data_IF_059042675717
#
_entry.id   IF_059042675717
#
_cell.length_a   1.000
_cell.length_b   1.000
_cell.length_c   1.000
_cell.angle_alpha   90.00
_cell.angle_beta   90.00
_cell.angle_gamma   90.00
#
_symmetry.space_group_name_H-M   'P 1'
#
loop_
_entity.id
_entity.type
_entity.pdbx_description
1 polymer ?
#
# COMPACT_ATOMS: atom_id res chain seq x y z
N UNK A 1 -30.12 -11.89 -7.02
CA UNK A 1 -29.11 -13.23 -6.04
C UNK A 1 -30.33 -13.09 -5.55
N UNK A 2 -30.77 -14.75 -5.59
CA UNK A 2 -31.55 -15.77 -4.71
C UNK A 2 -31.00 -15.49 -3.26
N UNK A 3 -31.70 -16.13 -2.02
CA UNK A 3 -31.28 -15.50 -0.93
C UNK A 3 -30.06 -16.54 -0.44
N UNK A 4 -29.28 -16.57 -1.40
CA UNK A 4 -27.84 -17.69 -0.33
C UNK A 4 -27.29 -17.49 0.89
N UNK A 5 -27.82 -15.92 1.14
CA UNK A 5 -27.26 -15.54 3.19
C UNK A 5 -28.31 -16.42 4.15
N UNK A 6 -29.62 -16.23 3.91
CA UNK A 6 -30.91 -17.20 4.82
C UNK A 6 -30.66 -18.94 4.91
N UNK A 7 -30.00 -19.29 3.35
CA UNK A 7 -29.57 -20.45 2.87
C UNK A 7 -28.54 -20.16 4.08
N UNK A 8 -27.53 -20.18 4.47
CA UNK A 8 -26.18 -20.11 4.53
C UNK A 8 -26.03 -20.03 6.14
N UNK A 9 -26.85 -18.71 6.83
CA UNK A 9 -26.90 -18.97 8.02
C UNK A 9 -27.78 -19.89 8.87
N UNK A 10 -29.11 -20.04 8.13
CA UNK A 10 -29.92 -21.46 8.52
C UNK A 10 -28.88 -23.02 9.02
N UNK A 11 -27.52 -23.17 7.37
CA UNK A 11 -26.83 -23.99 7.35
C UNK A 11 -25.70 -23.72 8.62
N UNK A 12 -25.61 -22.67 8.81
CA UNK A 12 -24.38 -22.12 9.94
C UNK A 12 -25.38 -22.73 11.51
N UNK A 13 -26.34 -22.18 11.55
CA UNK A 13 -27.58 -22.33 12.71
C UNK A 13 -27.84 -23.54 12.93
N UNK A 14 -28.20 -24.33 12.07
CA UNK A 14 -28.37 -25.82 12.36
C UNK A 14 -27.30 -26.62 12.72
N UNK A 15 -25.99 -26.40 12.12
CA UNK A 15 -24.50 -27.07 12.83
C UNK A 15 -24.28 -26.60 14.34
N UNK A 16 -24.41 -25.19 14.60
CA UNK A 16 -24.36 -24.59 16.34
C UNK A 16 -25.33 -24.99 17.08
N UNK A 17 -26.61 -26.07 16.83
CA UNK A 17 -27.44 -26.27 17.23
C UNK A 17 -27.03 -27.43 18.43
N UNK A 18 -27.47 -27.46 19.61
CA UNK A 18 -27.13 -28.35 20.50
C UNK A 18 -28.00 -29.92 20.27
N UNK A 19 -29.16 -29.80 19.25
CA UNK A 19 -29.70 -30.88 18.84
C UNK A 19 -29.60 -31.79 17.38
N UNK A 20 -27.83 -30.89 17.21
CA UNK A 20 -27.17 -31.85 16.27
C UNK A 20 -25.86 -32.65 16.70
N UNK A 21 -26.55 -34.33 16.30
CA UNK A 21 -25.97 -34.95 16.50
C UNK A 21 -24.65 -35.61 15.58
N UNK A 22 -25.12 -34.72 14.63
CA UNK A 22 -23.14 -34.82 13.93
C UNK A 22 -22.46 -33.57 14.00
N UNK A 23 -21.51 -34.29 15.02
CA UNK A 23 -19.92 -33.32 15.10
C UNK A 23 -19.62 -32.87 14.09
N UNK A 24 -18.81 -31.59 13.72
CA UNK A 24 -17.87 -31.87 12.64
C UNK A 24 -17.00 -32.38 12.43
N UNK A 25 -16.30 -33.37 13.02
CA UNK A 25 -15.19 -33.83 12.92
C UNK A 25 -14.89 -34.42 11.31
N UNK A 26 -16.61 -34.48 10.77
CA UNK A 26 -16.88 -35.81 9.58
C UNK A 26 -17.10 -34.65 8.12
N UNK A 27 -16.98 -33.31 8.51
CA UNK A 27 -17.29 -32.48 6.90
C UNK A 27 -15.92 -32.01 6.67
N UNK A 28 -15.53 -32.82 5.66
CA UNK A 28 -14.24 -32.51 5.14
C UNK A 28 -13.79 -30.97 4.36
N UNK A 29 -14.79 -30.11 4.28
CA UNK A 29 -15.17 -29.10 3.79
C UNK A 29 -14.88 -27.77 4.38
N UNK A 30 -15.26 -28.15 6.31
CA UNK A 30 -15.85 -26.79 7.11
C UNK A 30 -15.12 -25.59 6.53
N UNK A 31 -13.68 -25.36 6.02
CA UNK A 31 -12.72 -24.46 5.84
C UNK A 31 -13.81 -23.68 4.72
N UNK A 32 -14.05 -24.85 3.59
CA UNK A 32 -14.59 -24.31 2.04
C UNK A 32 -15.79 -23.53 2.40
N UNK A 33 -16.68 -24.49 3.51
CA UNK A 33 -17.82 -23.97 3.55
C UNK A 33 -17.86 -22.40 4.45
N UNK A 34 -17.22 -22.20 5.41
CA UNK A 34 -16.72 -21.07 6.25
C UNK A 34 -15.66 -20.00 5.43
N UNK A 35 -15.61 -20.13 4.15
CA UNK A 35 -14.21 -19.56 2.88
C UNK A 35 -15.62 -18.81 2.12
N UNK A 36 -16.20 -19.49 1.92
CA UNK A 36 -17.48 -18.97 1.06
C UNK A 36 -18.56 -18.46 1.76
N UNK A 37 -18.44 -18.87 3.03
CA UNK A 37 -19.98 -17.99 4.13
C UNK A 37 -19.03 -16.40 4.44
N UNK A 38 -17.80 -16.22 4.56
CA UNK A 38 -17.23 -15.10 5.08
C UNK A 38 -17.23 -14.37 3.90
N UNK A 39 -17.23 -14.90 2.36
CA UNK A 39 -17.35 -14.13 1.46
C UNK A 39 -18.55 -13.60 1.06
N UNK A 40 -19.58 -14.23 1.21
CA UNK A 40 -20.64 -14.11 1.31
C UNK A 40 -21.48 -12.92 2.51
N UNK A 41 -20.74 -13.01 3.70
CA UNK A 41 -20.84 -11.72 4.93
C UNK A 41 -20.49 -10.75 4.55
N UNK A 42 -18.75 -10.63 4.09
CA UNK A 42 -17.91 -9.82 3.44
C UNK A 42 -19.18 -8.47 2.10
N UNK A 43 -19.96 -9.24 1.31
CA UNK A 43 -20.34 -8.56 0.29
C UNK A 43 -21.84 -7.81 0.90
N UNK A 44 -22.23 -8.59 2.08
CA UNK A 44 -23.62 -8.37 2.46
C UNK A 44 -24.16 -7.38 4.20
N UNK A 45 -23.49 -7.47 4.83
CA UNK A 45 -23.02 -6.74 6.49
C UNK A 45 -22.68 -5.91 6.24
N UNK A 46 -23.22 -4.69 7.45
CA UNK A 46 -22.47 -3.97 7.83
C UNK A 46 -21.40 -4.02 7.73
N UNK A 47 -20.81 -2.80 8.34
CA UNK A 47 -19.34 -3.03 8.59
C UNK A 47 -19.24 -3.19 10.14
N UNK A 48 -19.92 -2.77 11.32
CA UNK A 48 -19.99 -3.46 12.29
C UNK A 48 -20.04 -5.01 12.78
N UNK A 49 -21.26 -5.72 11.84
CA UNK A 49 -21.47 -6.98 12.08
C UNK A 49 -20.10 -7.84 11.58
N UNK A 50 -20.04 -7.16 10.19
CA UNK A 50 -18.45 -7.64 9.53
C UNK A 50 -17.21 -8.14 10.27
N UNK A 51 -17.47 -6.93 11.37
CA UNK A 51 -15.89 -6.75 12.17
C UNK A 51 -15.98 -8.09 12.76
N UNK A 52 -16.82 -8.25 13.51
CA UNK A 52 -17.17 -9.36 14.43
C UNK A 52 -17.10 -10.86 13.75
N UNK A 53 -18.08 -10.82 12.53
CA UNK A 53 -17.20 -11.82 11.72
C UNK A 53 -16.43 -11.98 11.66
N UNK A 54 -15.55 -11.08 11.24
CA UNK A 54 -14.41 -10.88 10.58
C UNK A 54 -13.08 -12.12 11.56
N UNK A 55 -13.25 -11.37 12.86
CA UNK A 55 -12.05 -11.53 13.90
C UNK A 55 -12.85 -12.86 14.50
N UNK A 56 -14.12 -13.55 14.40
CA UNK A 56 -14.52 -14.70 15.09
C UNK A 56 -13.92 -16.08 14.22
N UNK A 57 -13.47 -15.55 12.93
CA UNK A 57 -13.40 -16.52 11.92
C UNK A 57 -11.92 -16.75 11.13
N UNK A 58 -11.50 -15.75 11.22
CA UNK A 58 -10.09 -15.45 10.60
C UNK A 58 -8.73 -15.07 11.58
N UNK A 59 -8.03 -16.01 11.77
CA UNK A 59 -7.17 -16.68 10.65
C UNK A 59 -8.12 -18.32 11.17
N UNK A 60 -8.74 -18.94 12.42
CA UNK A 60 -8.50 -19.80 13.37
C UNK A 60 -9.57 -20.93 12.24
N UNK A 61 -10.53 -20.32 11.52
CA UNK A 61 -11.86 -21.63 10.74
C UNK A 61 -11.40 -20.95 9.65
N UNK A 62 -11.69 -20.33 9.10
CA UNK A 62 -11.04 -19.45 7.82
C UNK A 62 -9.36 -18.90 7.45
N UNK A 63 -8.83 -19.91 6.72
CA UNK A 63 -6.97 -19.16 6.07
C UNK A 63 -7.46 -17.63 5.18
N UNK A 64 -6.66 -17.34 5.84
CA UNK A 64 -6.29 -15.63 5.05
C UNK A 64 -5.76 -15.68 3.88
N UNK A 65 -6.73 -15.90 2.81
CA UNK A 65 -6.08 -15.59 1.23
C UNK A 65 -6.12 -14.15 0.38
N UNK A 66 -6.27 -14.89 -0.36
CA UNK A 66 -6.17 -12.89 -1.43
C UNK A 66 -7.26 -12.83 -2.17
N UNK A 67 -7.99 -13.42 -2.01
CA UNK A 67 -9.05 -13.24 -2.58
C UNK A 67 -10.32 -12.19 -1.36
N UNK A 68 -9.92 -13.07 -0.30
CA UNK A 68 -10.50 -12.45 1.00
C UNK A 68 -9.82 -10.98 1.32
N UNK A 69 -8.35 -11.08 1.22
CA UNK A 69 -8.05 -9.66 1.38
C UNK A 69 -8.61 -8.44 0.87
N UNK A 70 -8.37 -8.95 -0.77
CA UNK A 70 -8.79 -8.05 -1.84
C UNK A 70 -10.19 -7.26 -1.47
N UNK A 71 -11.04 -8.45 -1.17
CA UNK A 71 -12.28 -7.64 -0.75
C UNK A 71 -12.94 -7.28 0.63
N UNK A 72 -11.94 -7.23 1.90
CA UNK A 72 -12.04 -6.69 3.18
C UNK A 72 -11.16 -5.44 2.69
N UNK A 73 -10.10 -5.38 1.54
CA UNK A 73 -9.35 -4.14 1.53
C UNK A 73 -10.68 -3.31 0.66
N UNK A 74 -11.61 -3.81 -0.29
CA UNK A 74 -12.18 -2.78 -1.55
C UNK A 74 -13.28 -2.59 -0.46
N UNK A 75 -13.89 -3.25 1.05
CA UNK A 75 -14.95 -3.15 1.64
C UNK A 75 -14.48 -2.05 2.88
N UNK A 76 -13.45 -1.83 3.22
CA UNK A 76 -12.48 -0.62 3.99
C UNK A 76 -12.34 0.45 3.55
N UNK A 77 -12.07 0.73 2.15
CA UNK A 77 -11.67 1.95 1.24
C UNK A 77 -13.10 2.41 1.24
N UNK A 78 -14.14 1.80 0.69
CA UNK A 78 -15.66 2.63 1.19
C UNK A 78 -16.19 3.03 2.33
N UNK A 79 -15.38 2.34 3.38
CA UNK A 79 -16.04 2.24 4.78
C UNK A 79 -15.11 2.38 6.06
N UNK A 80 -14.44 3.45 6.24
CA UNK A 80 -13.27 3.40 6.78
C UNK A 80 -13.01 3.03 8.62
N UNK A 81 -12.83 2.00 8.76
CA UNK A 81 -12.24 1.33 9.80
C UNK A 81 -10.73 0.87 10.45
N UNK A 82 -10.25 1.89 11.51
CA UNK A 82 -8.86 1.60 11.26
C UNK A 82 -8.31 0.66 12.18
N UNK A 83 -9.28 0.22 13.40
CA UNK A 83 -8.59 -1.59 13.75
C UNK A 83 -8.93 -2.42 13.13
N UNK A 84 -10.10 -2.49 11.88
CA UNK A 84 -10.58 -3.69 10.79
C UNK A 84 -9.17 -3.40 10.25
N UNK A 85 -8.99 -2.94 9.21
CA UNK A 85 -8.22 -2.53 8.27
C UNK A 85 -6.51 -3.16 8.92
N UNK A 86 -6.29 -2.55 10.13
CA UNK A 86 -5.07 -2.97 10.78
C UNK A 86 -5.21 -4.17 10.85
N UNK A 87 -6.02 -5.06 11.16
CA UNK A 87 -6.59 -6.68 11.60
C UNK A 87 -6.27 -7.20 10.35
N UNK A 88 -7.09 -6.90 9.20
CA UNK A 88 -7.32 -7.19 7.80
C UNK A 88 -5.61 -7.39 7.16
N UNK A 89 -4.35 -6.38 7.09
CA UNK A 89 -3.16 -5.75 7.19
C UNK A 89 -2.02 -6.97 7.70
N UNK A 90 -2.34 -6.97 8.88
CA UNK A 90 -1.35 -8.00 9.82
C UNK A 90 -1.64 -9.32 8.92
N UNK A 91 -3.50 -9.87 9.25
CA UNK A 91 -3.25 -11.00 9.10
C UNK A 91 -2.56 -11.78 7.48
N UNK A 92 -2.97 -10.62 6.36
CA UNK A 92 -2.18 -10.26 5.20
C UNK A 92 -0.45 -10.52 5.50
N UNK A 93 0.09 -9.87 6.23
CA UNK A 93 1.63 -10.03 6.27
C UNK A 93 1.88 -10.99 7.01
N UNK A 94 1.29 -11.91 7.88
CA UNK A 94 0.98 -13.15 8.52
C UNK A 94 1.51 -14.41 7.28
N UNK A 95 0.17 -14.14 5.89
CA UNK A 95 0.15 -15.07 5.25
C UNK A 95 0.50 -14.51 3.99
N UNK A 96 1.74 -13.53 3.84
CA UNK A 96 2.58 -13.42 3.13
C UNK A 96 2.59 -12.84 1.96
N UNK A 97 1.47 -12.18 1.58
CA UNK A 97 0.62 -11.48 0.88
C UNK A 97 0.92 -9.91 0.13
N UNK A 98 2.16 -9.52 1.25
CA UNK A 98 3.37 -8.97 0.88
C UNK A 98 4.25 -8.60 -0.44
N UNK A 99 4.15 -10.47 -0.77
CA UNK A 99 4.90 -10.32 -2.02
C UNK A 99 3.95 -10.92 -3.52
N UNK A 100 2.89 -10.60 -3.08
CA UNK A 100 1.52 -10.70 -4.20
C UNK A 100 1.62 -8.69 -4.65
N UNK A 101 2.16 -9.04 -5.76
CA UNK A 101 2.07 -7.33 -6.07
C UNK A 101 0.58 -6.75 -6.20
N UNK A 102 -0.48 -7.31 -6.30
CA UNK A 102 -1.74 -7.13 -6.67
C UNK A 102 -2.58 -6.49 -5.02
N UNK A 103 -2.33 -7.48 -4.53
CA UNK A 103 -2.36 -7.26 -3.11
C UNK A 103 -1.65 -5.99 -2.12
N UNK A 104 -0.88 -6.34 -2.49
CA UNK A 104 0.46 -4.87 -1.81
C UNK A 104 -0.14 -3.99 -2.17
N UNK A 105 -0.40 -3.56 -4.22
CA UNK A 105 -0.48 -2.12 -4.18
C UNK A 105 -2.06 -2.02 -3.80
N UNK A 106 -3.34 -2.41 -3.37
CA UNK A 106 -4.42 -2.47 -2.77
C UNK A 106 -3.97 -2.24 -1.24
N UNK A 107 -3.34 -2.97 -0.75
CA UNK A 107 -2.87 -2.22 0.97
C UNK A 107 -1.95 -0.85 1.08
N UNK A 108 -1.21 -0.81 -0.16
CA UNK A 108 -0.63 1.15 -0.08
C UNK A 108 -2.00 1.69 -0.43
N UNK A 109 -2.54 1.71 -1.29
CA UNK A 109 -3.80 2.28 -2.16
C UNK A 109 -4.70 2.53 -0.75
N UNK A 110 -5.00 1.70 -0.01
CA UNK A 110 -6.05 1.94 1.19
C UNK A 110 -5.35 2.90 1.99
N UNK A 111 -3.76 2.64 2.19
CA UNK A 111 -3.46 3.51 3.71
C UNK A 111 -3.21 4.64 3.07
N UNK A 112 -2.83 4.95 1.43
CA UNK A 112 -3.11 6.24 1.40
C UNK A 112 -4.02 7.48 1.41
N UNK A 113 -5.19 6.50 1.27
CA UNK A 113 -6.51 6.97 1.23
C UNK A 113 -7.12 7.35 2.88
N UNK A 114 -6.34 6.94 3.69
CA UNK A 114 -6.32 7.12 4.77
C UNK A 114 -6.73 8.79 5.19
N UNK A 115 -7.44 9.28 6.03
CA UNK A 115 -8.14 10.32 6.76
C UNK A 115 -7.28 10.31 8.36
N UNK A 116 -6.15 10.48 8.25
CA UNK A 116 -5.41 10.32 9.32
C UNK A 116 -6.02 11.88 10.18
N UNK A 117 -6.53 13.20 9.81
CA UNK A 117 -7.18 13.92 10.56
C UNK A 117 -8.18 13.35 11.52
N UNK A 118 -9.38 12.06 11.16
CA UNK A 118 -10.20 12.11 12.06
C UNK A 118 -9.42 10.60 12.83
N UNK A 119 -8.32 10.01 12.81
CA UNK A 119 -7.83 9.52 14.05
C UNK A 119 -7.40 9.87 14.75
N UNK A 120 -7.25 8.96 15.89
CA UNK A 120 -6.58 9.39 17.09
C UNK A 120 -5.23 9.56 17.14
N UNK A 121 -4.10 10.02 18.29
CA UNK A 121 -3.10 9.62 18.49
C UNK A 121 -2.44 8.72 18.40
N UNK A 122 -3.07 7.65 19.09
CA UNK A 122 -2.62 6.43 19.26
C UNK A 122 -2.78 5.70 18.00
N UNK A 123 -3.64 5.79 17.49
CA UNK A 123 -4.03 4.95 16.03
C UNK A 123 -3.45 5.75 15.34
N UNK A 124 -3.20 6.84 15.04
CA UNK A 124 -1.48 7.23 13.80
C UNK A 124 -0.17 7.00 14.59
N UNK A 125 -0.11 6.53 15.75
CA UNK A 125 1.49 5.50 16.16
C UNK A 125 1.44 4.14 15.50
N UNK A 126 0.25 3.59 15.64
CA UNK A 126 -0.23 2.14 15.29
C UNK A 126 0.00 1.95 13.90
N UNK A 127 -0.83 3.34 12.94
CA UNK A 127 -0.33 3.20 11.35
C UNK A 127 0.82 3.39 10.84
N UNK A 128 1.82 4.58 11.56
CA UNK A 128 2.84 4.74 11.62
C UNK A 128 3.65 3.33 11.42
N UNK A 129 3.57 2.59 12.37
CA UNK A 129 4.63 1.45 12.93
C UNK A 129 3.82 0.38 11.69
N UNK A 130 2.87 0.18 11.34
CA UNK A 130 2.55 -0.80 10.82
C UNK A 130 2.97 -0.45 9.24
N UNK A 131 3.30 0.91 8.81
CA UNK A 131 3.67 1.33 7.42
C UNK A 131 5.05 0.98 7.40
N UNK A 132 6.08 1.30 8.62
CA UNK A 132 7.03 1.00 8.61
C UNK A 132 7.82 -0.23 8.34
N UNK A 133 6.97 -1.23 8.94
CA UNK A 133 7.06 -2.59 9.09
C UNK A 133 6.71 -3.45 7.33
N UNK A 134 5.81 -2.90 6.71
CA UNK A 134 5.91 -3.27 5.84
C UNK A 134 6.45 -2.55 4.08
N UNK A 135 6.74 -0.98 4.60
CA UNK A 135 7.99 -0.78 4.18
C UNK A 135 9.33 -1.62 4.16
N UNK A 136 9.67 -1.96 5.36
CA UNK A 136 11.00 -2.95 5.81
C UNK A 136 10.77 -4.34 5.32
N UNK A 137 9.69 -4.68 5.36
CA UNK A 137 9.63 -6.44 4.29
C UNK A 137 9.65 -5.82 2.84
N UNK A 138 9.18 -5.17 2.43
CA UNK A 138 9.40 -4.75 0.97
C UNK A 138 10.60 -4.38 0.50
N UNK A 139 11.32 -3.59 1.28
CA UNK A 139 13.02 -3.03 0.63
C UNK A 139 13.87 -4.69 0.94
N UNK A 140 13.36 -5.76 2.36
CA UNK A 140 13.97 -6.56 2.14
C UNK A 140 13.98 -7.84 1.39
N UNK A 141 12.94 -7.59 0.46
CA UNK A 141 12.38 -8.73 -0.63
C UNK A 141 12.87 -8.29 -1.78
N UNK A 142 13.48 -6.80 -2.06
CA UNK A 142 13.84 -6.12 -3.29
C UNK A 142 15.49 -6.68 -3.03
N UNK A 143 15.88 -6.95 -1.72
CA UNK A 143 17.54 -7.06 -1.66
C UNK A 143 18.05 -8.02 -1.69
N UNK A 144 17.14 -9.32 -1.99
CA UNK A 144 17.59 -10.32 -1.60
C UNK A 144 18.82 -10.71 -3.53
N UNK A 145 19.67 -10.81 -3.13
CA UNK A 145 20.49 -10.42 -4.23
C UNK A 145 21.66 -11.66 -4.08
N UNK A 146 21.46 -12.62 -2.90
CA UNK A 146 22.83 -13.92 -3.18
C UNK A 146 21.89 -14.89 -4.07
N UNK A 147 23.34 -15.49 -4.36
CA UNK A 147 22.44 -16.69 -5.35
C UNK A 147 21.65 -17.40 -4.76
N UNK A 148 21.51 -18.31 -3.58
CA UNK A 148 20.58 -19.14 -3.27
C UNK A 148 19.21 -18.30 -2.54
N UNK A 149 18.98 -17.08 -2.62
CA UNK A 149 17.73 -16.22 -2.19
C UNK A 149 17.10 -15.03 -3.64
N UNK A 150 18.03 -15.50 -4.49
CA UNK A 150 18.25 -14.27 -5.40
C UNK A 150 16.38 -15.14 -6.20
N UNK A 151 15.72 -16.07 -6.13
CA UNK A 151 14.43 -16.51 -6.55
C UNK A 151 13.28 -15.78 -5.65
N UNK A 152 14.05 -15.41 -4.60
CA UNK A 152 12.58 -14.85 -3.55
C UNK A 152 12.90 -13.52 -4.10
N UNK A 153 13.91 -12.83 -5.03
CA UNK A 153 13.88 -11.20 -4.75
C UNK A 153 12.25 -10.81 -5.64
N UNK A 154 12.41 -9.74 -4.96
CA UNK A 154 11.18 -8.99 -5.83
C UNK A 154 11.52 -7.50 -5.78
N UNK A 155 12.08 -7.08 -7.15
CA UNK A 155 12.24 -6.06 -7.13
C UNK A 155 11.01 -4.72 -6.80
N UNK A 156 11.19 -3.25 -6.71
CA UNK A 156 10.43 -2.23 -6.39
C UNK A 156 9.71 -1.69 -7.76
N UNK A 157 8.85 -1.71 -7.84
CA UNK A 157 8.42 -1.29 -8.84
C UNK A 157 8.05 0.65 -8.94
N UNK A 158 8.71 1.24 -9.99
CA UNK A 158 8.67 2.78 -9.60
C UNK A 158 7.26 3.39 -8.82
N UNK A 159 5.91 2.63 -9.40
CA UNK A 159 4.93 3.30 -8.27
C UNK A 159 4.68 2.66 -6.75
N UNK A 160 5.27 1.73 -6.20
CA UNK A 160 5.83 0.86 -5.50
C UNK A 160 6.68 1.80 -3.88
N UNK A 161 7.54 2.47 -5.03
CA UNK A 161 8.35 3.06 -4.43
C UNK A 161 8.16 4.73 -4.22
N UNK A 162 7.59 5.22 -4.69
CA UNK A 162 6.87 6.72 -4.71
C UNK A 162 5.62 6.25 -3.80
N UNK A 163 4.89 5.25 -3.74
CA UNK A 163 3.68 4.95 -2.72
C UNK A 163 4.45 5.21 -1.65
N UNK A 164 5.51 4.04 -1.09
CA UNK A 164 5.92 4.06 0.28
C UNK A 164 6.73 5.08 0.67
N UNK A 165 7.06 6.05 -0.10
CA UNK A 165 7.79 7.22 0.39
C UNK A 165 6.73 8.62 0.85
N UNK A 166 5.46 8.61 -0.11
CA UNK A 166 4.55 9.57 0.61
C UNK A 166 4.11 8.83 1.28
N UNK A 167 4.11 7.42 1.94
CA UNK A 167 3.75 6.78 3.12
C UNK A 167 4.16 7.39 4.21
N UNK A 168 5.39 6.83 4.49
CA UNK A 168 6.45 7.11 5.86
C UNK A 168 6.61 8.77 5.70
N UNK A 169 6.56 9.64 4.48
CA UNK A 169 6.35 10.90 4.88
C UNK A 169 5.12 11.26 5.38
N UNK A 170 3.99 11.28 4.73
CA UNK A 170 2.34 11.41 5.82
C UNK A 170 2.43 11.14 7.36
N UNK A 171 3.72 9.96 7.56
CA UNK A 171 3.24 9.35 9.08
C UNK A 171 4.65 10.15 9.63
N UNK A 172 5.15 11.38 9.18
CA UNK A 172 6.48 12.15 9.72
C UNK A 172 7.84 11.35 9.84
N UNK A 173 7.89 10.08 9.42
CA UNK A 173 9.32 9.66 8.77
C UNK A 173 9.61 10.21 7.44
N UNK A 174 10.27 11.58 7.58
CA UNK A 174 10.09 12.41 6.03
C UNK A 174 11.71 11.85 5.71
N UNK A 175 12.92 11.95 6.06
CA UNK A 175 14.34 11.73 5.92
C UNK A 175 14.10 10.38 5.24
N UNK A 176 13.51 9.11 5.68
CA UNK A 176 13.54 7.84 5.40
C UNK A 176 12.60 7.72 3.53
N UNK A 177 11.44 8.58 4.10
CA UNK A 177 10.39 8.81 2.75
C UNK A 177 11.32 8.95 1.79
N UNK A 178 12.29 10.36 1.50
CA UNK A 178 12.80 10.73 0.55
C UNK A 178 13.92 9.87 0.44
N UNK A 179 14.31 9.21 0.93
CA UNK A 179 15.79 8.99 0.99
C UNK A 179 15.25 7.15 0.23
N UNK A 180 14.21 6.58 0.34
CA UNK A 180 13.45 5.68 -0.55
C UNK A 180 13.08 5.95 -1.77
N UNK A 181 12.52 7.69 -1.78
CA UNK A 181 12.18 7.98 -3.77
C UNK A 181 13.65 8.54 -4.22
N UNK A 182 14.71 8.44 -3.88
CA UNK A 182 16.26 8.72 -4.65
C UNK A 182 16.39 7.62 -5.35
N UNK A 183 15.66 6.44 -4.70
CA UNK A 183 15.84 4.82 -5.35
C UNK A 183 15.12 4.83 -6.80
N UNK A 184 14.75 5.69 -7.13
CA UNK A 184 14.27 6.34 -8.46
C UNK A 184 15.50 6.78 -9.23
N UNK A 185 16.51 7.37 -9.05
CA UNK A 185 17.34 8.34 -9.38
C UNK A 185 18.66 7.81 -9.60
N UNK A 186 19.02 6.24 -8.71
CA UNK A 186 20.01 5.76 -8.31
C UNK A 186 20.34 4.54 -9.63
N UNK A 187 21.39 5.16 -10.46
CA UNK A 187 21.23 4.05 -11.87
C UNK A 187 21.71 2.20 -11.29
N UNK A 188 22.38 2.50 -9.83
CA UNK A 188 23.10 1.51 -9.19
C UNK A 188 21.33 0.50 -8.88
N UNK A 189 20.78 0.78 -8.52
CA UNK A 189 19.98 -0.01 -7.90
C UNK A 189 18.67 -0.17 -8.78
N UNK A 190 19.06 0.42 -10.16
CA UNK A 190 17.78 -0.07 -11.22
C UNK A 190 18.98 -0.87 -12.25
N UNK A 191 20.52 -1.24 -12.73
CA UNK A 191 20.64 -1.15 -14.13
C UNK A 191 22.30 -1.80 -13.32
N UNK A 192 23.09 -1.91 -12.33
CA UNK A 192 23.63 -2.60 -11.66
C UNK A 192 23.75 -3.63 -11.78
N UNK A 193 24.78 -4.15 -11.19
CA UNK A 193 25.04 -5.89 -11.08
C UNK A 193 23.87 -6.97 -9.96
N UNK A 194 23.03 -6.05 -9.06
CA UNK A 194 21.91 -7.06 -8.48
C UNK A 194 21.49 -5.22 -8.01
N UNK A 195 20.21 -5.37 -9.42
CA UNK A 195 19.48 -4.19 -9.06
C UNK A 195 18.33 -4.69 -8.29
N UNK A 196 17.72 -3.78 -7.68
CA UNK A 196 16.64 -3.80 -6.36
C UNK A 196 15.56 -2.68 -6.99
N UNK A 197 15.77 -2.33 -7.92
CA UNK A 197 14.24 -1.52 -8.84
C UNK A 197 14.52 -2.27 -10.05
N UNK A 198 13.03 -2.33 -9.98
CA UNK A 198 12.43 -2.87 -12.14
C UNK A 198 12.59 -1.92 -12.81
N UNK A 199 13.12 -1.94 -14.08
CA UNK A 199 13.26 -0.82 -14.96
C UNK A 199 11.86 -0.68 -15.71
N UNK A 200 10.79 -1.52 -15.33
CA UNK A 200 9.57 -1.60 -15.44
C UNK A 200 8.34 -0.65 -14.91
N UNK A 201 7.81 0.26 -15.28
CA UNK A 201 6.74 0.68 -14.90
C UNK A 201 6.99 2.15 -14.40
N UNK A 202 6.12 2.99 -13.95
CA UNK A 202 6.09 4.78 -13.67
C UNK A 202 5.66 5.10 -12.18
N UNK A 203 6.27 5.67 -12.11
CA UNK A 203 5.79 6.63 -10.42
C UNK A 203 4.22 7.14 -10.64
N UNK A 204 3.26 6.62 -9.46
CA UNK A 204 1.98 7.36 -10.10
C UNK A 204 1.83 8.97 -10.20
N UNK A 205 1.44 9.35 -10.65
CA UNK A 205 1.57 10.80 -11.04
C UNK A 205 0.63 12.09 -10.34
N UNK A 206 -0.49 11.04 -9.46
CA UNK A 206 -0.89 11.69 -8.48
C UNK A 206 -0.25 11.96 -7.62
N UNK A 207 0.71 10.75 -7.38
CA UNK A 207 1.59 10.45 -6.14
C UNK A 207 2.34 11.37 -5.80
N UNK A 208 3.36 11.31 -7.26
CA UNK A 208 4.44 12.45 -7.54
C UNK A 208 4.18 13.98 -7.61
N UNK A 209 2.78 14.13 -7.63
CA UNK A 209 2.10 15.51 -7.36
C UNK A 209 2.17 15.58 -6.05
N UNK A 210 1.76 14.64 -5.63
CA UNK A 210 1.74 14.76 -3.59
C UNK A 210 2.95 15.29 -3.37
N UNK A 211 4.15 14.29 -3.37
CA UNK A 211 5.56 14.46 -2.82
C UNK A 211 5.71 15.90 -3.52
N UNK A 212 5.44 16.74 -4.07
CA UNK A 212 6.13 17.23 -5.08
C UNK A 212 5.29 18.63 -4.20
N UNK A 213 4.33 18.85 -3.65
CA UNK A 213 3.38 19.62 -3.12
C UNK A 213 4.05 19.53 -1.49
N UNK A 214 4.00 18.06 -1.22
CA UNK A 214 4.89 18.26 0.50
C UNK A 214 6.34 19.04 0.42
N UNK A 215 6.92 18.69 -0.91
CA UNK A 215 8.19 19.59 -0.80
C UNK A 215 8.34 21.17 -1.10
N UNK A 216 7.19 21.41 -1.50
CA UNK A 216 6.93 23.06 -1.70
C UNK A 216 6.29 23.63 -1.02
N UNK A 217 5.25 22.93 0.43
CA UNK A 217 4.86 23.19 1.81
C UNK A 217 5.89 23.45 2.26
N UNK A 218 7.39 22.95 2.55
CA UNK A 218 8.13 23.14 3.43
C UNK A 218 9.42 24.07 2.78
N UNK A 219 8.99 24.88 1.57
CA UNK A 219 10.18 25.42 1.06
C UNK A 219 11.42 24.17 0.63
N UNK A 220 11.14 23.32 0.84
CA UNK A 220 12.39 22.27 0.28
C UNK A 220 12.75 21.91 -1.15
N UNK A 221 13.43 23.19 -1.54
CA UNK A 221 14.43 23.12 -2.78
C UNK A 221 14.76 21.93 -3.10
N UNK A 222 15.56 21.24 -2.33
CA UNK A 222 16.05 19.82 -2.88
C UNK A 222 15.64 18.80 -2.93
N UNK A 223 14.30 18.77 -2.39
CA UNK A 223 13.30 17.57 -2.40
C UNK A 223 12.09 17.80 -3.76
N UNK A 224 11.94 19.00 -3.49
CA UNK A 224 11.31 19.60 -4.98
C UNK A 224 12.26 19.43 -6.74
N UNK A 225 13.24 19.53 -6.65
CA UNK A 225 14.10 19.10 -7.84
C UNK A 225 14.09 17.96 -7.62
N UNK A 226 14.36 17.12 -6.78
CA UNK A 226 14.27 15.70 -6.76
C UNK A 226 13.04 15.04 -7.41
N UNK A 227 11.61 15.28 -6.98
CA UNK A 227 10.46 15.05 -7.78
C UNK A 227 10.77 15.64 -8.97
N UNK A 228 10.85 16.71 -9.49
CA UNK A 228 11.67 17.53 -10.82
C UNK A 228 12.24 16.53 -11.94
N UNK A 229 13.11 16.19 -11.25
CA UNK A 229 14.04 14.92 -12.14
C UNK A 229 13.42 13.61 -12.19
N UNK A 230 12.79 13.32 -10.89
CA UNK A 230 11.79 11.97 -11.28
C UNK A 230 10.79 12.29 -12.41
N UNK A 231 9.98 13.10 -12.29
CA UNK A 231 8.98 13.53 -13.40
C UNK A 231 9.83 13.59 -14.62
N UNK A 232 10.44 13.96 -14.86
CA UNK A 232 11.45 14.30 -16.02
C UNK A 232 11.91 13.36 -16.71
N UNK A 233 12.15 12.06 -16.29
CA UNK A 233 12.88 10.60 -15.95
C UNK A 233 11.84 9.71 -16.81
N UNK A 234 10.38 10.10 -15.83
CA UNK A 234 9.36 8.87 -15.90
C UNK A 234 8.19 9.78 -16.74
N UNK A 235 8.07 10.42 -17.27
CA UNK A 235 6.93 10.96 -18.10
C UNK A 235 7.51 12.58 -18.79
N UNK A 236 8.61 12.11 -19.84
CA UNK A 236 9.06 13.19 -20.60
C UNK A 236 8.39 14.18 -21.52
N UNK A 237 6.91 13.61 -21.47
CA UNK A 237 5.98 14.20 -22.46
C UNK A 237 5.24 15.36 -21.50
N UNK A 238 5.55 15.21 -19.83
CA UNK A 238 5.23 16.36 -19.34
C UNK A 238 5.36 18.10 -19.25
N UNK A 239 4.91 18.67 -18.97
CA UNK A 239 4.97 20.30 -18.74
C UNK A 239 6.30 20.58 -17.56
N UNK A 240 7.31 20.93 -17.74
CA UNK A 240 8.40 20.98 -16.87
C UNK A 240 8.32 22.71 -16.27
N UNK A 241 8.10 23.74 -17.30
CA UNK A 241 8.35 24.58 -16.58
C UNK A 241 7.06 24.84 -15.27
N UNK A 242 6.14 24.45 -15.43
CA UNK A 242 4.98 24.97 -14.31
C UNK A 242 5.58 24.51 -13.15
N UNK A 243 5.97 23.67 -13.15
CA UNK A 243 6.89 22.77 -11.90
C UNK A 243 8.10 23.29 -11.20
N UNK A 244 8.64 24.08 -11.91
CA UNK A 244 9.40 25.29 -12.27
C UNK A 244 9.72 26.59 -11.22
N UNK A 245 8.20 26.98 -11.79
CA UNK A 245 7.55 28.22 -12.16
C UNK A 245 7.32 28.25 -10.16
N UNK A 246 6.91 27.12 -9.77
CA UNK A 246 6.39 26.76 -8.12
C UNK A 246 7.23 26.68 -7.52
N UNK A 247 8.57 25.85 -7.79
CA UNK A 247 10.02 25.70 -7.10
C UNK A 247 10.32 27.20 -6.63
N UNK A 248 10.34 27.99 -7.42
CA UNK A 248 10.80 29.29 -7.46
C UNK A 248 10.21 30.17 -6.74
N UNK A 249 9.15 30.12 -6.63
CA UNK A 249 7.94 31.03 -5.61
C UNK A 249 8.22 30.61 -4.87
N UNK A 250 8.26 29.25 -4.36
CA UNK A 250 7.79 28.64 -3.08
C UNK A 250 9.63 28.25 -1.96
N UNK A 251 10.17 28.20 -2.67
CA UNK A 251 10.95 27.48 -2.17
C UNK A 251 12.59 28.58 -1.94
N UNK A 252 12.21 29.52 -2.17
CA UNK A 252 13.17 30.40 -1.91
C UNK A 252 14.32 30.47 -2.53
N UNK A 253 14.56 30.26 -3.99
CA UNK A 253 15.82 29.98 -4.27
C UNK A 253 16.83 30.85 -4.65
N UNK A 254 18.16 30.50 -4.80
CA UNK A 254 19.50 31.65 -5.28
C UNK A 254 19.03 31.81 -6.61
N UNK A 255 19.96 32.72 -7.35
CA UNK A 255 19.80 33.34 -8.61
C UNK A 255 20.75 32.19 -9.21
N UNK A 256 21.39 31.32 -9.17
CA UNK A 256 22.52 30.09 -9.34
C UNK A 256 21.70 29.06 -9.70
N UNK A 257 20.40 28.37 -8.32
CA UNK A 257 19.40 27.42 -8.78
C UNK A 257 18.32 27.55 -9.44
N UNK A 258 18.22 29.21 -9.23
CA UNK A 258 17.28 29.14 -10.52
C UNK A 258 17.48 29.33 -12.17
N UNK A 259 18.83 29.59 -12.51
CA UNK A 259 19.56 29.24 -13.79
C UNK A 259 19.50 27.71 -13.98
N UNK A 260 19.74 27.01 -12.82
CA UNK A 260 19.57 25.31 -12.69
C UNK A 260 18.83 24.72 -13.31
N UNK A 261 17.75 25.70 -12.73
CA UNK A 261 16.25 24.76 -12.69
C UNK A 261 15.78 25.18 -14.59
N UNK A 262 15.95 26.34 -14.54
CA UNK A 262 15.86 26.96 -16.40
C UNK A 262 16.61 26.32 -17.20
N UNK A 263 17.82 25.65 -16.93
CA UNK A 263 18.56 25.42 -18.10
C UNK A 263 18.26 23.77 -17.53
N UNK A 264 17.76 23.30 -16.81
CA UNK A 264 17.07 21.81 -17.14
C UNK A 264 16.11 21.87 -17.44
N UNK A 265 14.57 22.35 -17.81
CA UNK A 265 13.67 22.54 -18.38
C UNK A 265 13.61 22.67 -19.50
N UNK A 266 14.92 23.54 -20.14
CA UNK A 266 15.55 23.24 -21.69
C UNK A 266 16.06 22.55 -22.19
N UNK A 267 16.74 21.10 -21.61
CA UNK A 267 17.38 20.41 -21.74
C UNK A 267 16.61 19.42 -22.10
N UNK A 268 15.05 19.27 -21.54
CA UNK A 268 14.09 18.17 -21.72
C UNK A 268 12.98 18.60 -22.58
N UNK A 269 13.19 19.47 -22.57
CA UNK A 269 12.02 20.28 -23.71
C UNK A 269 12.15 21.26 -25.00
#
# INVERSE_FOLDING_TARGET
AANNRMVADRIEALYKSDKNNAQLPAFTDESLFYSQYLMLLVKQLPMEELDIRYRALVPRVVGVNRSLTVAMIHRLQATQRWSLLRRVIEDGIAARHMTDLRVSALMRSVLLSLKLQEMTIEEREECAELIRRMVDIWLEFSNFTTPNALRLQQKLTPSTISECSLLLIKMGDRERGWDILKLLLDENARSGETPTVTEFGYPQPSVMRSLMEEALQYGDWLNASQCLNIIALYSPQTELGPFVEQIIQRCKVTALQKRILDNFVRLHQ
#
